data_IF_537486099022
#
_entry.id   IF_537486099022
#
_cell.length_a   1.000
_cell.length_b   1.000
_cell.length_c   1.000
_cell.angle_alpha   90.00
_cell.angle_beta   90.00
_cell.angle_gamma   90.00
#
_symmetry.space_group_name_H-M   'P 1'
#
loop_
_entity.id
_entity.type
_entity.pdbx_description
1 polymer ?
#
# COMPACT_ATOMS: atom_id res chain seq x y z
N UNK A 1 -23.38 -33.66 2.56
CA UNK A 1 -24.95 -32.61 2.42
C UNK A 1 -24.91 -32.05 3.50
N UNK A 2 -25.04 -31.74 4.57
CA UNK A 2 -25.39 -30.87 5.37
C UNK A 2 -24.10 -29.75 5.07
N UNK A 3 -23.17 -29.68 4.56
CA UNK A 3 -22.42 -29.15 4.76
C UNK A 3 -22.56 -28.13 3.68
N UNK A 4 -22.69 -28.49 2.83
CA UNK A 4 -23.03 -28.00 1.25
C UNK A 4 -24.35 -26.50 1.24
N UNK A 5 -25.60 -27.62 1.86
CA UNK A 5 -27.01 -26.51 2.39
C UNK A 5 -26.49 -25.82 3.50
N UNK A 6 -25.97 -25.89 4.58
CA UNK A 6 -25.23 -24.77 5.54
C UNK A 6 -24.23 -23.56 4.39
N UNK A 7 -23.47 -24.08 3.75
CA UNK A 7 -22.82 -23.26 2.86
C UNK A 7 -23.83 -22.26 1.73
N UNK A 8 -25.06 -22.50 0.97
CA UNK A 8 -25.20 -22.06 0.72
C UNK A 8 -26.62 -21.30 1.29
N UNK A 9 -27.00 -21.47 2.27
CA UNK A 9 -27.64 -20.37 2.76
C UNK A 9 -26.83 -19.29 3.64
N UNK A 10 -25.49 -19.37 3.97
CA UNK A 10 -24.78 -18.55 4.47
C UNK A 10 -24.10 -17.61 3.06
N UNK A 11 -24.15 -18.00 1.89
CA UNK A 11 -23.83 -17.52 0.72
C UNK A 11 -24.78 -16.96 0.44
N UNK A 12 -26.19 -16.83 0.43
CA UNK A 12 -27.38 -16.17 0.06
C UNK A 12 -27.58 -14.93 0.76
N UNK A 13 -27.08 -15.29 2.56
CA UNK A 13 -27.24 -14.70 3.33
C UNK A 13 -26.25 -13.13 3.33
N UNK A 14 -25.21 -13.78 2.78
CA UNK A 14 -23.45 -12.80 2.54
C UNK A 14 -23.82 -12.06 1.14
N UNK A 15 -24.20 -12.82 -0.17
CA UNK A 15 -24.67 -12.36 -1.48
C UNK A 15 -24.93 -10.71 -1.39
N UNK A 16 -24.03 -9.72 -1.50
CA UNK A 16 -24.64 -8.12 -1.36
C UNK A 16 -25.51 -7.82 -2.38
N UNK A 17 -26.32 -7.45 -2.64
CA UNK A 17 -27.28 -7.09 -3.54
C UNK A 17 -27.05 -5.83 -4.14
N UNK A 18 -25.82 -4.89 -3.63
CA UNK A 18 -25.71 -3.67 -3.71
C UNK A 18 -23.93 -3.53 -4.36
N UNK A 19 -23.96 -2.30 -4.78
CA UNK A 19 -22.13 -2.68 -5.16
C UNK A 19 -21.47 -1.83 -3.82
N UNK A 20 -20.23 -2.55 -3.36
CA UNK A 20 -19.29 -2.59 -2.44
C UNK A 20 -18.83 -0.45 -2.96
N UNK A 21 -18.97 0.24 -1.95
CA UNK A 21 -18.00 1.65 -2.42
C UNK A 21 -17.82 1.76 -0.29
N UNK A 22 -17.24 0.33 0.24
CA UNK A 22 -17.13 1.20 1.26
C UNK A 22 -14.93 1.34 1.35
N UNK A 23 -14.64 1.64 2.48
CA UNK A 23 -13.45 1.76 2.48
C UNK A 23 -12.78 0.32 2.93
N UNK A 24 -12.05 -0.36 2.53
CA UNK A 24 -11.27 -1.66 2.72
C UNK A 24 -11.72 -2.72 1.66
N UNK A 25 -12.89 -3.39 2.02
CA UNK A 25 -13.23 -4.33 1.09
C UNK A 25 -13.60 -3.90 0.00
N UNK A 26 -12.59 -4.86 -1.22
CA UNK A 26 -13.34 -4.87 -2.65
C UNK A 26 -14.22 -6.20 -2.79
N UNK A 27 -15.10 -5.72 -4.27
CA UNK A 27 -15.59 -6.84 -4.92
C UNK A 27 -14.69 -7.11 -5.69
N UNK A 28 -14.08 -8.93 -5.68
CA UNK A 28 -13.30 -9.39 -6.58
C UNK A 28 -14.01 -9.81 -7.90
N UNK A 29 -13.07 -9.78 -8.90
CA UNK A 29 -13.50 -10.19 -10.34
C UNK A 29 -13.90 -11.49 -9.85
N UNK A 30 -15.22 -12.52 -10.73
CA UNK A 30 -15.34 -13.50 -10.60
C UNK A 30 -14.89 -14.25 -10.82
N UNK A 31 -13.46 -14.22 -11.89
CA UNK A 31 -12.39 -15.21 -12.14
C UNK A 31 -11.47 -15.48 -10.75
N UNK A 32 -10.78 -14.52 -9.96
CA UNK A 32 -10.12 -14.50 -9.24
C UNK A 32 -10.86 -15.01 -7.92
N UNK A 33 -12.24 -14.85 -7.62
CA UNK A 33 -12.89 -16.16 -6.78
C UNK A 33 -12.73 -17.13 -7.25
N UNK A 34 -12.94 -17.53 -8.59
CA UNK A 34 -12.81 -18.99 -8.94
C UNK A 34 -11.59 -19.81 -9.22
N UNK A 35 -10.11 -19.03 -9.36
CA UNK A 35 -9.27 -19.50 -8.73
C UNK A 35 -8.85 -19.60 -7.60
N UNK A 36 -9.29 -19.45 -6.60
CA UNK A 36 -9.44 -19.05 -4.88
C UNK A 36 -9.86 -20.92 -4.70
N UNK A 37 -10.65 -21.42 -5.39
CA UNK A 37 -11.11 -22.74 -5.25
C UNK A 37 -10.22 -23.71 -5.72
N UNK A 38 -9.17 -23.76 -6.43
CA UNK A 38 -7.84 -24.45 -7.31
C UNK A 38 -7.37 -25.21 -5.86
N UNK A 39 -7.09 -26.13 -5.76
CA UNK A 39 -6.28 -27.19 -4.99
C UNK A 39 -4.84 -26.32 -4.83
N UNK A 40 -4.64 -26.07 -3.84
CA UNK A 40 -3.26 -25.99 -3.52
C UNK A 40 -2.22 -26.68 -3.51
N UNK A 41 -0.79 -26.50 -4.59
CA UNK A 41 0.03 -27.00 -4.83
C UNK A 41 1.57 -26.59 -4.07
N UNK A 42 2.69 -28.04 -3.92
CA UNK A 42 3.70 -27.25 -3.46
C UNK A 42 4.54 -26.07 -3.50
N UNK A 43 4.79 -25.29 -2.76
CA UNK A 43 5.69 -24.29 -2.75
C UNK A 43 7.30 -24.22 -3.17
N UNK A 44 7.26 -25.34 -3.29
CA UNK A 44 8.82 -26.01 -3.78
C UNK A 44 8.35 -26.50 -5.43
N UNK A 45 7.25 -26.78 -5.83
CA UNK A 45 7.02 -27.30 -7.34
C UNK A 45 7.44 -26.27 -8.76
N UNK A 46 7.74 -27.04 -9.55
CA UNK A 46 8.47 -26.33 -11.12
C UNK A 46 7.08 -24.82 -10.90
N UNK A 47 5.97 -25.80 -10.35
CA UNK A 47 4.71 -25.17 -11.19
C UNK A 47 4.78 -23.81 -10.38
N UNK A 48 5.23 -23.55 -8.99
CA UNK A 48 4.84 -22.33 -8.46
C UNK A 48 5.91 -21.77 -8.58
N UNK A 49 6.87 -21.85 -9.21
CA UNK A 49 8.24 -21.07 -9.50
C UNK A 49 7.95 -20.76 -10.62
N UNK A 50 6.79 -21.42 -11.33
CA UNK A 50 6.72 -20.30 -12.90
C UNK A 50 5.51 -19.61 -12.56
N UNK A 51 4.52 -19.99 -11.90
CA UNK A 51 3.73 -18.64 -11.35
C UNK A 51 3.92 -17.27 -10.89
N UNK A 52 5.08 -17.65 -10.00
CA UNK A 52 5.76 -16.88 -8.95
C UNK A 52 6.33 -15.36 -10.36
N UNK A 53 7.41 -16.44 -10.98
CA UNK A 53 8.22 -15.45 -11.67
C UNK A 53 7.48 -14.88 -13.06
N UNK A 54 5.84 -15.47 -13.74
CA UNK A 54 4.95 -14.94 -13.99
C UNK A 54 4.22 -13.39 -13.52
N UNK A 55 3.81 -13.78 -11.94
CA UNK A 55 3.62 -12.91 -11.38
C UNK A 55 4.58 -11.79 -10.96
N UNK A 56 5.88 -12.04 -10.98
CA UNK A 56 6.66 -10.61 -10.86
C UNK A 56 6.81 -9.61 -12.28
N UNK A 57 6.87 -10.44 -13.30
CA UNK A 57 7.54 -9.88 -14.52
C UNK A 57 6.03 -9.09 -14.60
N UNK A 58 4.87 -9.71 -14.58
CA UNK A 58 3.44 -8.87 -14.52
C UNK A 58 3.97 -7.70 -13.99
N UNK A 59 3.39 -7.87 -12.97
CA UNK A 59 3.55 -6.92 -11.71
C UNK A 59 4.77 -5.67 -12.30
N UNK A 60 6.42 -5.70 -12.47
CA UNK A 60 6.84 -4.76 -13.06
C UNK A 60 6.31 -4.17 -14.14
N UNK A 61 5.91 -4.90 -15.23
CA UNK A 61 4.84 -4.09 -16.22
C UNK A 61 4.27 -3.05 -15.74
N UNK A 62 3.26 -3.97 -14.84
CA UNK A 62 2.32 -3.03 -14.37
C UNK A 62 2.52 -1.82 -13.40
N UNK A 63 3.40 -2.13 -12.80
CA UNK A 63 4.42 -0.44 -11.73
C UNK A 63 4.75 0.25 -12.73
N UNK A 64 5.74 -0.16 -13.62
CA UNK A 64 6.68 0.70 -14.52
C UNK A 64 8.15 0.33 -14.03
N UNK A 65 8.37 -0.79 -13.70
CA UNK A 65 9.45 -0.83 -12.84
C UNK A 65 10.48 -1.29 -13.87
N UNK A 66 11.20 -0.09 -13.71
CA UNK A 66 12.86 -0.38 -14.87
C UNK A 66 13.90 -0.97 -14.53
N UNK A 67 14.50 -0.54 -13.02
CA UNK A 67 15.26 -1.38 -12.64
C UNK A 67 14.78 -1.59 -11.08
N UNK A 68 15.40 -3.19 -10.88
CA UNK A 68 14.84 -3.74 -9.12
C UNK A 68 14.25 -4.62 -9.27
N UNK A 69 13.67 -4.88 -7.91
CA UNK A 69 12.96 -5.96 -7.80
C UNK A 69 11.77 -5.98 -7.03
N UNK A 70 10.46 -6.31 -7.76
CA UNK A 70 9.27 -7.04 -6.85
C UNK A 70 9.28 -7.72 -6.09
N UNK A 71 8.96 -7.57 -4.87
CA UNK A 71 9.01 -8.84 -3.78
C UNK A 71 7.65 -8.68 -3.26
N UNK A 72 7.24 -9.85 -3.36
CA UNK A 72 5.93 -10.69 -3.17
C UNK A 72 6.01 -10.54 -1.75
N UNK A 73 5.23 -10.10 -0.54
CA UNK A 73 5.51 -9.53 0.60
C UNK A 73 3.53 -10.27 1.22
N UNK A 74 3.60 -11.54 2.00
CA UNK A 74 2.10 -12.12 2.27
C UNK A 74 2.18 -11.55 3.88
N UNK A 75 1.52 -9.96 3.97
CA UNK A 75 1.55 -9.16 4.75
C UNK A 75 0.43 -7.94 4.93
N UNK A 76 0.22 -7.11 5.81
CA UNK A 76 -0.93 -6.10 5.82
C UNK A 76 0.23 -5.05 5.18
N UNK A 77 -0.70 -3.98 4.51
CA UNK A 77 -0.16 -3.04 4.04
C UNK A 77 0.65 -2.02 4.72
N UNK A 78 0.09 -2.45 6.20
CA UNK A 78 0.79 -1.54 7.55
C UNK A 78 2.29 -2.31 7.17
N UNK A 79 2.17 -4.17 7.36
CA UNK A 79 3.32 -4.40 7.19
C UNK A 79 4.67 -4.10 5.75
N UNK A 80 4.19 -3.51 4.80
CA UNK A 80 4.85 -3.51 3.98
C UNK A 80 5.61 -1.77 4.05
N UNK A 81 4.51 -0.64 4.92
CA UNK A 81 5.05 0.21 5.06
C UNK A 81 6.05 0.08 6.09
N UNK A 82 5.97 -0.95 7.25
CA UNK A 82 6.89 -0.48 8.27
C UNK A 82 8.22 -1.37 7.00
N UNK A 83 7.87 -2.30 6.52
CA UNK A 83 9.04 -3.04 5.74
C UNK A 83 9.86 -1.61 5.04
N UNK A 84 9.27 -0.98 4.16
CA UNK A 84 10.08 0.14 3.37
C UNK A 84 10.63 1.16 4.60
N UNK A 85 10.52 1.62 5.90
CA UNK A 85 11.06 2.33 6.70
C UNK A 85 12.13 1.54 7.52
N UNK A 86 12.17 0.39 7.57
CA UNK A 86 13.22 -0.23 7.94
C UNK A 86 14.02 -0.59 7.31
N UNK A 87 14.18 -0.66 6.25
CA UNK A 87 14.92 -1.24 4.77
C UNK A 87 15.69 0.00 4.38
N UNK A 88 14.96 0.56 4.02
CA UNK A 88 15.37 2.17 3.26
C UNK A 88 15.63 3.38 3.97
N UNK A 89 15.60 3.62 5.55
CA UNK A 89 16.11 4.81 6.53
C UNK A 89 16.97 3.72 7.52
N UNK A 90 18.11 4.80 7.47
CA UNK A 90 19.07 4.41 8.51
C UNK A 90 18.41 4.34 10.07
N UNK A 91 19.01 4.01 10.99
CA UNK A 91 18.60 4.04 12.27
C UNK A 91 19.26 5.33 12.74
N UNK A 92 17.83 6.03 13.13
CA UNK A 92 17.91 7.32 13.53
C UNK A 92 17.52 8.53 12.74
N UNK A 93 17.78 7.88 11.44
CA UNK A 93 17.09 8.88 9.98
C UNK A 93 16.12 9.17 10.25
N UNK A 94 15.96 10.75 9.38
CA UNK A 94 15.03 11.14 9.12
C UNK A 94 13.91 10.95 8.01
N UNK A 95 12.71 11.00 8.11
CA UNK A 95 12.03 10.53 7.04
C UNK A 95 10.58 11.94 7.08
N UNK A 96 10.55 12.48 6.05
CA UNK A 96 9.51 13.69 5.72
C UNK A 96 8.36 12.79 5.76
N UNK A 97 7.24 13.22 6.25
CA UNK A 97 5.99 12.47 5.95
C UNK A 97 4.65 13.51 5.68
N UNK A 98 4.32 13.38 4.71
CA UNK A 98 3.09 13.80 4.18
C UNK A 98 1.73 13.44 5.13
N UNK A 99 1.06 14.36 5.59
CA UNK A 99 0.07 14.28 6.47
C UNK A 99 -1.61 14.64 5.97
N UNK A 100 -2.06 13.80 5.21
CA UNK A 100 -3.63 14.38 4.69
C UNK A 100 -4.95 13.63 5.21
N UNK A 101 -4.68 12.64 6.08
CA UNK A 101 -5.79 11.94 6.76
C UNK A 101 -5.11 10.64 7.42
N UNK A 102 -5.66 9.68 7.87
CA UNK A 102 -5.23 8.73 9.27
C UNK A 102 -4.19 7.74 8.52
N UNK A 103 -3.90 7.59 7.33
CA UNK A 103 -2.38 6.98 7.02
C UNK A 103 -1.53 7.99 6.65
N UNK A 104 -1.58 8.51 6.40
CA UNK A 104 -0.16 9.62 6.71
C UNK A 104 -0.11 9.97 7.99
N UNK A 105 -1.17 9.63 9.11
CA UNK A 105 -0.80 9.68 10.61
C UNK A 105 -0.28 8.74 10.69
N UNK A 106 -0.57 6.95 10.01
CA UNK A 106 -0.21 5.78 10.19
C UNK A 106 1.12 5.57 9.68
N UNK A 107 1.46 6.39 9.01
CA UNK A 107 2.82 6.25 8.36
C UNK A 107 4.01 6.58 9.26
N UNK A 108 3.52 8.21 10.43
CA UNK A 108 4.17 8.98 11.16
C UNK A 108 4.63 7.58 12.07
N UNK A 109 3.29 7.23 12.58
CA UNK A 109 3.78 5.55 14.16
C UNK A 109 4.62 5.40 13.20
N UNK A 110 4.27 4.59 11.93
CA UNK A 110 5.66 3.60 12.03
C UNK A 110 6.89 3.85 11.67
N UNK A 111 7.06 4.98 11.27
CA UNK A 111 8.26 5.70 11.19
C UNK A 111 8.99 5.91 12.88
N UNK A 112 8.14 6.64 13.47
CA UNK A 112 8.39 6.65 15.09
C UNK A 112 8.69 5.68 16.07
N UNK A 113 7.92 4.50 15.66
CA UNK A 113 7.95 3.09 16.35
C UNK A 113 9.27 2.56 15.66
N UNK A 114 10.02 2.29 14.61
CA UNK A 114 10.66 2.09 14.41
C UNK A 114 12.09 3.01 14.72
N UNK A 115 12.06 3.71 15.68
CA UNK A 115 13.32 4.58 16.43
C UNK A 115 13.68 5.73 14.77
N UNK A 116 13.30 5.52 13.69
CA UNK A 116 13.10 6.75 12.90
C UNK A 116 12.54 8.51 13.48
N UNK A 117 13.19 9.51 13.05
CA UNK A 117 12.85 10.49 13.18
C UNK A 117 11.61 11.01 11.95
N UNK A 118 10.19 11.67 12.37
CA UNK A 118 9.59 11.90 11.50
C UNK A 118 9.35 13.66 11.47
N UNK A 119 9.48 14.32 10.46
CA UNK A 119 9.30 15.47 10.09
C UNK A 119 7.91 15.79 9.21
N UNK A 120 7.43 16.60 10.20
CA UNK A 120 5.59 16.07 9.45
C UNK A 120 5.54 17.44 8.17
N UNK A 121 4.66 17.54 7.51
CA UNK A 121 4.22 18.28 6.85
C UNK A 121 1.91 17.86 6.87
N UNK A 122 1.65 18.79 7.44
CA UNK A 122 0.78 17.83 7.59
C UNK A 122 -0.76 18.95 7.04
N UNK A 123 -1.70 18.99 6.52
CA UNK A 123 -2.35 19.40 5.73
C UNK A 123 -3.95 18.94 6.80
N UNK A 124 -5.14 20.00 6.52
CA UNK A 124 -6.08 19.96 6.97
C UNK A 124 -6.74 18.97 6.09
N UNK A 125 -7.84 17.85 6.70
CA UNK A 125 -8.56 16.83 6.25
C UNK A 125 -9.47 17.51 4.79
N UNK A 126 -9.20 16.42 3.72
CA UNK A 126 -9.84 17.06 2.57
C UNK A 126 -9.17 17.66 1.72
N UNK A 127 -7.91 18.23 1.94
CA UNK A 127 -6.77 18.98 1.22
C UNK A 127 -5.80 18.19 0.66
N UNK A 128 -5.30 18.38 -0.22
CA UNK A 128 -4.31 17.54 -0.87
C UNK A 128 -2.72 18.38 -0.62
N UNK A 129 -1.42 17.73 -0.67
CA UNK A 129 -0.21 18.17 -0.44
C UNK A 129 0.12 18.91 -1.49
N UNK A 130 1.08 19.74 -1.53
CA UNK A 130 0.99 21.03 -2.38
C UNK A 130 2.74 20.53 -2.19
N UNK A 131 3.09 20.57 -3.92
CA UNK A 131 5.11 20.34 -4.31
C UNK A 131 5.67 21.81 -3.77
N UNK A 132 4.89 22.86 -3.71
CA UNK A 132 5.87 23.92 -2.86
C UNK A 132 6.27 23.49 -1.53
N UNK A 133 4.79 23.22 -1.09
CA UNK A 133 5.44 23.01 0.45
C UNK A 133 6.59 22.64 0.99
N UNK A 134 6.37 21.27 0.00
CA UNK A 134 7.49 20.06 0.23
C UNK A 134 8.33 20.75 -0.42
N UNK A 135 8.83 20.66 -1.40
CA UNK A 135 9.91 21.90 -1.41
C UNK A 135 11.00 22.46 -0.14
N UNK A 136 9.48 23.84 0.26
CA UNK A 136 10.64 24.47 1.43
C UNK A 136 10.52 23.53 2.82
N UNK A 137 9.47 22.65 3.23
CA UNK A 137 9.96 21.82 3.98
C UNK A 137 11.14 20.53 3.94
N UNK A 138 11.46 20.30 2.15
CA UNK A 138 13.22 19.63 2.54
C UNK A 138 14.17 20.69 2.70
N UNK A 139 13.73 21.90 1.92
CA UNK A 139 14.88 22.99 2.36
C UNK A 139 15.09 23.16 3.69
N UNK A 140 14.53 23.20 4.53
CA UNK A 140 14.55 23.44 6.09
C UNK A 140 15.60 22.04 6.69
N UNK A 141 15.01 20.91 6.17
CA UNK A 141 15.35 19.48 6.72
C UNK A 141 16.31 18.84 5.46
N UNK A 142 17.82 19.37 4.81
CA UNK A 142 18.27 19.02 3.80
C UNK A 142 18.61 17.30 4.73
N UNK A 143 18.58 17.32 5.97
CA UNK A 143 18.86 15.76 6.29
C UNK A 143 17.80 14.50 6.38
N UNK A 144 16.78 15.49 5.32
CA UNK A 144 15.84 13.93 5.45
C UNK A 144 16.35 12.66 4.38
N UNK A 145 16.25 11.55 4.59
CA UNK A 145 16.99 10.22 3.38
C UNK A 145 15.79 10.01 2.60
N UNK A 146 14.05 10.18 3.34
CA UNK A 146 13.08 9.80 2.46
C UNK A 146 11.50 10.82 2.62
N UNK A 147 11.08 10.73 1.38
CA UNK A 147 9.66 11.53 1.64
C UNK A 147 8.78 10.26 1.40
N UNK A 148 7.38 10.43 2.68
CA UNK A 148 6.42 9.81 2.56
C UNK A 148 4.97 9.97 2.23
N UNK A 149 4.59 10.06 1.03
CA UNK A 149 3.40 10.05 0.56
C UNK A 149 2.06 8.92 0.42
N UNK A 150 0.82 9.36 0.77
CA UNK A 150 -0.11 8.42 0.76
C UNK A 150 -0.91 9.32 -0.78
N UNK A 151 -0.86 8.14 -1.65
CA UNK A 151 -1.44 8.67 -2.27
C UNK A 151 -2.48 8.77 -3.13
N UNK A 152 -3.34 8.06 -1.97
CA UNK A 152 -5.18 8.02 -2.30
C UNK A 152 -5.08 8.16 -0.93
N UNK A 153 -5.68 8.93 -0.15
CA UNK A 153 -6.31 8.62 1.37
C UNK A 153 -7.29 8.27 1.62
N UNK A 154 -7.62 7.17 2.04
CA UNK A 154 -9.16 6.55 1.52
C UNK A 154 -9.75 7.29 3.32
N UNK A 155 -9.46 7.92 3.97
CA UNK A 155 -9.86 8.43 5.32
C UNK A 155 -10.22 9.53 4.55
N UNK A 156 -10.17 10.49 3.50
CA UNK A 156 -10.30 11.55 3.35
C UNK A 156 -11.23 11.91 2.04
N UNK A 157 -11.15 10.80 1.20
CA UNK A 157 -11.07 10.29 -0.01
C UNK A 157 -10.07 11.16 -1.19
N UNK A 158 -9.33 11.69 -1.08
CA UNK A 158 -8.06 12.95 -1.43
C UNK A 158 -7.16 11.89 -2.46
N UNK A 159 -6.60 12.32 -3.02
CA UNK A 159 -5.77 12.02 -4.27
C UNK A 159 -4.96 13.21 -4.39
N UNK A 160 -3.55 12.55 -4.04
CA UNK A 160 -2.21 13.73 -3.90
C UNK A 160 -1.67 13.67 -5.49
N UNK A 161 -0.95 14.51 -5.82
CA UNK A 161 -0.82 14.87 -7.36
C UNK A 161 0.95 14.29 -7.02
N UNK A 162 0.21 13.06 -7.13
CA UNK A 162 2.22 12.05 -6.62
C UNK A 162 2.96 12.44 -7.59
N UNK A 163 2.89 12.35 -9.11
CA UNK A 163 3.88 12.71 -10.28
C UNK A 163 4.91 14.42 -10.12
N UNK A 164 4.23 15.60 -9.55
CA UNK A 164 4.49 16.00 -8.62
C UNK A 164 5.48 16.57 -7.80
N UNK A 165 4.83 15.55 -6.86
CA UNK A 165 5.60 15.69 -5.76
C UNK A 165 6.60 15.16 -5.13
N UNK A 166 6.56 13.82 -6.44
CA UNK A 166 7.79 13.07 -6.92
C UNK A 166 8.71 13.35 -7.49
N UNK A 167 8.74 14.67 -8.14
CA UNK A 167 9.47 15.61 -9.23
C UNK A 167 10.34 16.06 -8.07
N UNK A 168 9.95 16.55 -6.91
CA UNK A 168 10.36 17.86 -5.88
C UNK A 168 11.26 16.77 -5.13
N UNK A 169 10.91 15.11 -4.27
CA UNK A 169 11.43 14.26 -4.09
C UNK A 169 12.67 13.67 -4.17
N UNK A 170 13.33 14.27 -5.67
CA UNK A 170 14.58 13.75 -5.99
C UNK A 170 15.23 14.65 -6.23
#
# INVERSE_FOLDING_TARGET
MQFEEAYKEVYEIVRPKYKLFTAGPVACFPEVLEIMKVQMFSHRAKEYKQMHVDTVERLKKFLEVEKGEVLLFPSSGTGVMEASIRNGISKGGKVLVTIIGAFGKRYKQVVETNGRKAVTLEYEPGKAAKPEDLDEALKKNPDVEAVTITYNETSTGVLNPLSELAKVAK
#
